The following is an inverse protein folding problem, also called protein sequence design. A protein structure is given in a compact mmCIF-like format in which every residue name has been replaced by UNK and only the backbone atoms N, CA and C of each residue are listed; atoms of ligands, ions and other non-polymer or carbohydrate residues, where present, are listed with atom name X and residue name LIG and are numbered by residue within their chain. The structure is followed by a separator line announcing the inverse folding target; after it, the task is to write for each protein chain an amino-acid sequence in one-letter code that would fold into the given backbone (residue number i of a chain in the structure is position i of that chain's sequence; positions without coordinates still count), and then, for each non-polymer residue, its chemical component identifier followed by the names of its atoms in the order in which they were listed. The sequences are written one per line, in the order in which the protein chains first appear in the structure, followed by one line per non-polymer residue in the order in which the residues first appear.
data_IF_896593076297
#
_entry.id   IF_896593076297
#
_cell.length_a   1.000
_cell.length_b   1.000
_cell.length_c   1.000
_cell.angle_alpha   90.00
_cell.angle_beta   90.00
_cell.angle_gamma   90.00
#
_symmetry.space_group_name_H-M   'P 1'
#
loop_
_entity.id
_entity.type
_entity.pdbx_description
1 polymer ?
#
# COMPACT_ATOMS: atom_id res chain seq x y z
N UNK A 1 19.99 22.89 6.82
CA UNK A 1 18.86 22.44 7.55
C UNK A 1 17.85 21.36 6.93
N UNK A 2 18.41 20.43 7.65
CA UNK A 2 17.68 19.04 7.14
C UNK A 2 16.77 18.46 7.95
N UNK A 3 15.36 18.72 7.44
CA UNK A 3 13.81 18.78 8.16
C UNK A 3 14.11 17.01 8.23
N UNK A 4 13.79 16.51 9.37
CA UNK A 4 13.71 15.43 10.25
C UNK A 4 12.40 14.58 9.03
N UNK A 5 12.12 13.39 8.44
CA UNK A 5 11.07 12.87 7.73
C UNK A 5 9.93 13.35 8.24
N UNK A 6 10.16 12.87 9.49
CA UNK A 6 8.52 13.32 10.08
C UNK A 6 7.97 14.89 10.26
N UNK A 7 8.89 15.50 10.00
CA UNK A 7 8.87 17.15 9.93
C UNK A 7 8.05 17.38 8.42
N UNK A 8 8.79 16.43 7.20
CA UNK A 8 8.21 16.58 5.86
C UNK A 8 7.16 16.25 5.83
N UNK A 9 7.04 14.93 6.50
CA UNK A 9 5.45 14.58 5.90
C UNK A 9 4.40 15.12 6.71
N UNK A 10 4.07 15.70 7.92
CA UNK A 10 3.31 17.23 8.71
C UNK A 10 3.43 17.94 7.88
N UNK A 11 4.02 18.79 7.24
CA UNK A 11 4.04 19.57 6.25
C UNK A 11 3.52 19.38 5.01
N UNK A 12 3.18 17.91 4.63
CA UNK A 12 2.27 17.70 3.63
C UNK A 12 0.91 17.20 3.62
N UNK A 13 0.75 16.80 5.33
CA UNK A 13 -0.79 16.88 5.94
C UNK A 13 -1.22 17.66 6.02
N UNK A 14 -0.98 19.47 6.01
CA UNK A 14 -1.53 20.02 5.51
C UNK A 14 -2.04 20.39 4.88
N UNK A 15 -1.54 20.37 3.41
CA UNK A 15 -2.34 20.80 2.02
C UNK A 15 -2.98 19.60 2.17
N UNK A 16 -4.40 19.35 2.72
CA UNK A 16 -5.14 18.58 2.31
C UNK A 16 -6.01 18.47 0.91
N UNK A 17 -5.75 19.37 0.18
CA UNK A 17 -6.66 19.56 -0.90
C UNK A 17 -5.68 18.68 -2.08
N UNK A 18 -4.47 17.92 -1.66
CA UNK A 18 -3.65 17.15 -2.68
C UNK A 18 -3.70 15.59 -1.95
N UNK A 19 -4.27 15.50 -0.90
CA UNK A 19 -4.34 14.20 -0.21
C UNK A 19 -5.62 13.49 -1.34
N UNK A 20 -5.24 12.09 -1.13
CA UNK A 20 -6.54 11.41 -2.26
C UNK A 20 -6.77 10.52 -1.14
N UNK A 21 -8.06 9.77 -0.27
CA UNK A 21 -8.03 8.75 0.17
C UNK A 21 -8.65 7.81 -0.87
N UNK A 22 -8.31 6.68 -0.47
CA UNK A 22 -8.70 6.01 -1.65
C UNK A 22 -8.82 4.45 -1.44
N UNK A 23 -9.65 3.58 -1.81
CA UNK A 23 -9.28 2.00 -1.57
C UNK A 23 -10.02 1.36 -3.34
N UNK A 24 -9.05 0.10 -3.33
CA UNK A 24 -9.23 -0.89 -4.00
C UNK A 24 -10.38 -1.66 -3.92
N UNK A 25 -11.93 -2.04 -4.63
CA UNK A 25 -12.59 -3.03 -4.27
C UNK A 25 -12.71 -3.70 -5.55
N UNK A 26 -13.06 -5.16 -5.35
CA UNK A 26 -12.89 -5.96 -6.19
C UNK A 26 -13.49 -7.52 -6.06
N UNK A 27 -14.00 -7.97 -6.93
CA UNK A 27 -14.30 -9.45 -6.76
C UNK A 27 -13.02 -10.35 -6.04
N UNK A 28 -12.79 -11.41 -5.13
CA UNK A 28 -11.57 -12.55 -4.74
C UNK A 28 -10.99 -13.03 -6.21
N UNK A 29 -9.80 -12.95 -5.82
CA UNK A 29 -9.07 -13.35 -6.93
C UNK A 29 -8.59 -12.53 -8.34
N UNK A 30 -9.36 -11.29 -8.24
CA UNK A 30 -9.34 -10.23 -9.27
C UNK A 30 -7.95 -8.81 -9.84
N UNK A 31 -6.93 -9.47 -8.56
CA UNK A 31 -5.55 -9.18 -8.77
C UNK A 31 -5.63 -7.43 -7.96
N UNK A 32 -6.28 -7.85 -7.17
CA UNK A 32 -6.70 -6.69 -6.06
C UNK A 32 -5.21 -6.73 -5.23
N UNK A 33 -4.57 -6.93 -4.44
CA UNK A 33 -3.37 -7.22 -3.95
C UNK A 33 -1.97 -6.66 -4.79
N UNK A 34 -2.32 -7.36 -6.28
CA UNK A 34 -1.42 -7.46 -7.26
C UNK A 34 -1.40 -5.92 -7.55
N UNK A 35 -2.35 -5.18 -7.81
CA UNK A 35 -2.74 -4.00 -8.27
C UNK A 35 -1.99 -2.70 -6.69
N UNK A 36 -2.28 -3.18 -5.40
CA UNK A 36 -1.63 -2.40 -4.55
C UNK A 36 -0.47 -2.79 -4.35
N UNK A 37 0.21 -3.65 -3.94
CA UNK A 37 1.61 -4.12 -4.39
C UNK A 37 2.17 -3.16 -5.55
N UNK A 38 1.90 -3.05 -6.73
CA UNK A 38 2.21 -2.43 -7.97
C UNK A 38 2.57 -0.64 -7.79
N UNK A 39 1.63 -0.36 -6.75
CA UNK A 39 1.24 1.10 -6.53
C UNK A 39 2.42 1.25 -5.85
N UNK A 40 2.56 0.25 -4.82
CA UNK A 40 3.21 0.84 -3.25
C UNK A 40 5.12 0.58 -3.70
N UNK A 41 5.07 -0.35 -4.81
CA UNK A 41 6.30 -0.55 -5.78
C UNK A 41 6.81 1.11 -6.16
N UNK A 42 6.01 1.21 -7.25
CA UNK A 42 6.30 2.36 -7.98
C UNK A 42 6.69 3.57 -6.70
N UNK A 43 5.81 3.85 -5.51
CA UNK A 43 6.43 4.69 -5.28
C UNK A 43 7.29 4.42 -3.88
N UNK A 44 7.75 3.55 -4.72
CA UNK A 44 9.17 3.19 -3.73
C UNK A 44 9.69 2.65 -2.21
N UNK A 45 8.54 2.42 -1.81
CA UNK A 45 8.00 1.74 -0.72
C UNK A 45 8.72 0.41 -0.66
N UNK A 46 8.40 -0.75 -1.58
CA UNK A 46 8.42 -1.87 -1.62
C UNK A 46 9.73 -2.17 -3.20
N UNK A 47 10.56 -3.30 -2.77
CA UNK A 47 11.42 -3.35 -3.61
C UNK A 47 10.49 -3.93 -5.07
N UNK A 48 10.67 -3.45 -6.21
CA UNK A 48 10.24 -3.92 -7.22
C UNK A 48 10.28 -5.35 -7.81
N UNK A 49 11.00 -6.07 -7.50
CA UNK A 49 11.25 -7.41 -7.99
C UNK A 49 10.50 -8.36 -6.22
N UNK A 50 10.04 -7.47 -5.76
CA UNK A 50 9.00 -8.01 -5.23
C UNK A 50 7.74 -7.88 -4.64
N UNK A 51 7.34 -7.05 -5.92
CA UNK A 51 5.23 -6.64 -5.93
C UNK A 51 4.76 -7.49 -6.71
N UNK A 52 3.70 -7.60 -5.99
CA UNK A 52 3.10 -8.93 -5.78
C UNK A 52 3.21 -10.23 -5.77
N UNK A 53 4.51 -10.48 -4.89
CA UNK A 53 4.36 -12.01 -4.30
C UNK A 53 4.79 -11.51 -2.92
N UNK A 54 4.86 -10.17 -2.30
CA UNK A 54 5.14 -9.80 -0.84
C UNK A 54 3.73 -9.25 -0.61
N UNK A 55 2.77 -8.79 -1.07
CA UNK A 55 0.99 -9.10 -1.01
C UNK A 55 1.55 -8.29 0.15
N UNK A 56 1.47 -6.66 0.02
CA UNK A 56 1.75 -5.81 1.10
C UNK A 56 0.79 -5.45 1.88
N UNK A 57 -0.57 -5.98 1.35
CA UNK A 57 -1.71 -5.80 2.15
C UNK A 57 -2.41 -6.97 2.69
N UNK A 58 -1.83 -7.75 2.85
CA UNK A 58 -2.29 -9.28 3.13
C UNK A 58 -1.04 -9.31 4.81
N UNK A 59 -1.85 -8.94 5.94
CA UNK A 59 -0.60 -9.02 7.64
C UNK A 59 -0.48 -10.14 7.95
N UNK A 60 -1.73 -10.63 7.76
CA UNK A 60 -1.87 -12.22 8.46
C UNK A 60 -1.33 -13.51 7.69
N UNK A 61 -1.39 -13.98 8.50
CA UNK A 61 -0.49 -15.62 7.78
C UNK A 61 -1.58 -16.16 7.02
N UNK A 62 -3.05 -16.25 7.39
CA UNK A 62 -4.14 -16.74 7.24
C UNK A 62 -4.40 -16.28 5.53
N UNK A 63 -4.37 -15.09 5.49
CA UNK A 63 -4.65 -14.25 4.03
C UNK A 63 -3.84 -14.50 3.12
N UNK A 64 -2.15 -14.68 3.52
CA UNK A 64 -0.62 -14.77 2.90
C UNK A 64 -1.19 -16.58 1.96
N UNK A 65 -1.18 -17.64 3.10
CA UNK A 65 -1.58 -18.89 3.22
C UNK A 65 -2.41 -18.87 1.88
N UNK A 66 -3.73 -18.87 2.39
CA UNK A 66 -5.21 -18.85 1.16
C UNK A 66 -5.13 -17.74 -0.04
N UNK A 67 -4.42 -16.62 0.09
CA UNK A 67 -4.23 -15.95 -1.27
C UNK A 67 -5.09 -14.56 -1.19
N UNK A 68 -5.85 -14.94 -0.41
CA UNK A 68 -7.08 -14.37 0.37
C UNK A 68 -6.95 -12.55 1.18
N UNK A 69 -7.44 -11.56 0.64
CA UNK A 69 -7.82 -10.54 2.08
C UNK A 69 -9.10 -10.27 2.61
N UNK A 70 -8.92 -10.76 3.63
CA UNK A 70 -9.66 -10.67 4.21
C UNK A 70 -10.16 -9.47 5.68
N UNK A 71 -8.64 -8.60 5.93
CA UNK A 71 -9.30 -7.43 6.64
C UNK A 71 -8.64 -6.28 5.74
N UNK A 72 -9.29 -5.17 5.65
CA UNK A 72 -8.49 -3.75 5.35
C UNK A 72 -7.72 -3.09 6.53
N UNK A 73 -6.63 -2.84 6.70
CA UNK A 73 -5.29 -2.73 7.16
C UNK A 73 -5.40 -1.20 7.17
#
# INVERSE_FOLDING_TARGET
MILNPLDQIRAIMDKKSNIRNMSVIAHVDHGKSTLTDSLVSKAGIIASARAGETRFTDTRKDEQERCITIKST
#
